data_IF_997954999457
#
_entry.id   IF_997954999457
#
_cell.length_a   1.000
_cell.length_b   1.000
_cell.length_c   1.000
_cell.angle_alpha   90.00
_cell.angle_beta   90.00
_cell.angle_gamma   90.00
#
_symmetry.space_group_name_H-M   'P 1'
#
loop_
_entity.id
_entity.type
_entity.pdbx_description
1 polymer ?
#
# COMPACT_ATOMS: atom_id res chain seq x y z
N UNK A 1 -59.93 -0.83 42.98
CA UNK A 1 -59.42 -0.51 41.35
C UNK A 1 -58.15 -1.30 40.55
N UNK A 2 -58.71 -2.42 39.61
CA UNK A 2 -57.51 -2.68 38.93
C UNK A 2 -57.45 -2.23 37.71
N UNK A 3 -56.23 -1.66 37.48
CA UNK A 3 -56.21 -0.97 36.39
C UNK A 3 -55.87 -1.82 34.82
N UNK A 4 -56.99 -2.95 34.87
CA UNK A 4 -57.00 -4.06 33.21
C UNK A 4 -56.67 -3.22 32.09
N UNK A 5 -55.35 -3.37 31.39
CA UNK A 5 -55.99 -2.94 30.16
C UNK A 5 -55.71 -3.99 29.52
N UNK A 6 -57.37 -3.57 28.67
CA UNK A 6 -58.12 -4.59 27.89
C UNK A 6 -57.29 -5.22 26.47
N UNK A 7 -57.08 -6.25 26.53
CA UNK A 7 -56.11 -6.57 25.54
C UNK A 7 -57.19 -6.54 24.30
N UNK A 8 -56.85 -6.99 23.15
CA UNK A 8 -57.78 -6.71 21.81
C UNK A 8 -57.76 -7.89 21.76
N UNK A 9 -58.56 -8.68 20.70
CA UNK A 9 -58.46 -9.99 20.42
C UNK A 9 -57.49 -10.37 19.55
N UNK A 10 -56.29 -10.08 19.28
CA UNK A 10 -55.14 -10.45 18.61
C UNK A 10 -53.68 -10.48 19.46
N UNK A 11 -53.69 -9.46 20.63
CA UNK A 11 -52.97 -9.19 21.35
C UNK A 11 -52.03 -9.90 22.68
N UNK A 12 -51.02 -10.77 22.03
CA UNK A 12 -50.38 -12.03 23.56
C UNK A 12 -49.73 -11.01 23.84
N UNK A 13 -49.79 -10.72 25.28
CA UNK A 13 -48.85 -10.18 26.41
C UNK A 13 -47.94 -10.95 27.29
N UNK A 14 -47.42 -11.17 26.92
CA UNK A 14 -46.26 -12.45 27.73
C UNK A 14 -45.21 -10.97 28.96
N UNK A 15 -45.56 -12.03 29.74
CA UNK A 15 -45.08 -11.10 31.26
C UNK A 15 -43.53 -11.51 31.51
N UNK A 16 -43.32 -12.86 30.93
CA UNK A 16 -42.34 -13.12 31.79
C UNK A 16 -41.40 -14.29 30.02
N UNK A 17 -41.45 -15.52 30.49
CA UNK A 17 -40.71 -16.42 29.30
C UNK A 17 -41.83 -16.60 28.30
N UNK A 18 -41.61 -16.86 26.72
CA UNK A 18 -42.06 -17.18 26.11
C UNK A 18 -41.31 -18.70 25.95
N UNK A 19 -41.65 -19.79 25.62
CA UNK A 19 -41.34 -21.37 25.40
C UNK A 19 -41.94 -21.85 24.19
N UNK A 20 -41.23 -21.61 23.46
CA UNK A 20 -42.03 -22.86 21.79
C UNK A 20 -41.19 -23.99 21.67
N UNK A 21 -41.87 -25.06 21.55
CA UNK A 21 -41.24 -26.42 21.66
C UNK A 21 -41.35 -27.07 19.89
N UNK A 22 -42.26 -26.44 19.04
CA UNK A 22 -42.55 -26.45 17.72
C UNK A 22 -42.20 -25.23 16.51
N UNK A 23 -41.43 -24.43 16.86
CA UNK A 23 -40.78 -23.33 16.10
C UNK A 23 -41.62 -22.01 16.26
N UNK A 24 -41.68 -20.77 16.01
CA UNK A 24 -42.17 -20.08 15.66
C UNK A 24 -42.61 -19.54 14.72
N UNK A 25 -44.01 -19.29 13.84
CA UNK A 25 -44.44 -18.70 12.25
C UNK A 25 -44.87 -17.89 12.94
N UNK A 26 -43.66 -16.71 13.03
CA UNK A 26 -44.32 -15.17 12.48
C UNK A 26 -45.04 -14.75 11.23
N UNK A 27 -45.49 -14.83 10.44
CA UNK A 27 -46.27 -14.60 9.59
C UNK A 27 -45.39 -13.55 8.69
N UNK A 28 -45.44 -12.18 7.97
CA UNK A 28 -44.87 -11.56 7.47
C UNK A 28 -43.76 -10.65 7.81
N UNK A 29 -43.76 -11.28 9.70
CA UNK A 29 -42.80 -10.37 10.66
C UNK A 29 -41.27 -11.19 10.80
N UNK A 30 -40.68 -10.52 11.54
CA UNK A 30 -39.53 -9.92 11.29
C UNK A 30 -38.40 -11.76 11.46
N UNK A 31 -38.83 -12.25 12.48
CA UNK A 31 -38.40 -13.40 12.46
C UNK A 31 -39.30 -15.36 12.60
N UNK A 32 -38.48 -15.74 11.51
CA UNK A 32 -38.48 -17.25 11.03
C UNK A 32 -37.25 -18.15 11.50
N UNK A 33 -37.50 -19.55 12.35
CA UNK A 33 -36.74 -20.75 12.49
C UNK A 33 -37.20 -21.65 11.64
N UNK A 34 -35.79 -22.52 11.26
CA UNK A 34 -36.69 -23.90 10.72
C UNK A 34 -35.54 -24.69 11.58
N UNK A 35 -35.28 -26.00 11.22
CA UNK A 35 -34.86 -27.12 11.57
C UNK A 35 -33.04 -26.57 11.38
N UNK A 36 -32.85 -26.08 10.46
CA UNK A 36 -31.06 -25.51 10.11
C UNK A 36 -31.30 -23.92 10.11
N UNK A 37 -31.62 -22.83 10.19
CA UNK A 37 -31.88 -21.75 10.53
C UNK A 37 -32.53 -20.77 10.93
N UNK A 38 -31.71 -20.34 11.73
CA UNK A 38 -32.85 -18.59 12.00
C UNK A 38 -32.54 -17.63 10.98
N UNK A 39 -33.62 -17.49 10.57
CA UNK A 39 -33.90 -16.41 9.32
C UNK A 39 -34.74 -14.73 9.96
N UNK A 40 -34.22 -13.80 9.89
CA UNK A 40 -34.51 -12.00 10.21
C UNK A 40 -34.72 -11.80 9.17
N UNK A 41 -36.04 -11.66 8.91
CA UNK A 41 -36.55 -10.93 7.54
C UNK A 41 -36.35 -9.71 7.44
N UNK A 42 -35.67 -8.54 6.93
CA UNK A 42 -35.57 -7.11 7.06
C UNK A 42 -36.98 -6.50 5.84
N UNK A 43 -37.49 -5.72 5.66
CA UNK A 43 -38.08 -5.02 5.21
C UNK A 43 -37.09 -4.16 4.51
N UNK A 44 -36.85 -4.18 3.08
CA UNK A 44 -36.43 -3.17 2.36
C UNK A 44 -36.74 -1.41 2.95
N UNK A 45 -35.63 -0.94 3.45
CA UNK A 45 -35.72 0.12 4.03
C UNK A 45 -37.06 1.55 3.31
N UNK A 46 -37.99 1.81 4.31
CA UNK A 46 -38.72 2.95 3.60
C UNK A 46 -37.85 4.16 3.43
N UNK A 47 -36.77 4.33 4.01
CA UNK A 47 -36.06 5.42 3.67
C UNK A 47 -35.45 5.58 3.28
N UNK A 48 -34.75 6.55 2.22
CA UNK A 48 -33.21 6.34 1.57
C UNK A 48 -32.27 6.85 2.79
N UNK A 49 -32.68 6.73 3.98
CA UNK A 49 -31.34 7.39 4.89
C UNK A 49 -31.48 5.61 5.71
N UNK A 50 -30.46 5.08 5.32
CA UNK A 50 -29.72 3.74 5.83
C UNK A 50 -29.27 4.61 7.15
N UNK A 51 -29.55 3.73 8.29
CA UNK A 51 -29.12 3.97 9.74
C UNK A 51 -27.17 3.32 9.89
N UNK A 52 -26.32 4.22 10.33
CA UNK A 52 -25.17 3.47 10.57
C UNK A 52 -25.07 2.19 11.53
N UNK A 53 -24.46 1.30 11.08
CA UNK A 53 -24.25 -0.05 12.07
C UNK A 53 -23.61 0.39 13.59
N UNK A 54 -24.34 0.09 14.38
CA UNK A 54 -23.84 0.20 15.38
C UNK A 54 -22.50 0.18 16.38
N UNK A 55 -21.97 1.02 16.98
CA UNK A 55 -20.29 0.43 17.54
C UNK A 55 -20.63 -0.58 18.34
N UNK A 56 -21.27 -0.95 18.89
CA UNK A 56 -21.32 -1.76 20.33
C UNK A 56 -22.47 -2.60 19.91
N UNK A 57 -22.18 -4.04 19.25
CA UNK A 57 -24.09 -4.96 19.28
C UNK A 57 -23.22 -6.20 20.24
N UNK A 58 -24.26 -6.61 21.21
CA UNK A 58 -24.15 -8.22 21.76
C UNK A 58 -25.12 -9.32 21.71
N UNK A 59 -24.82 -9.93 20.65
CA UNK A 59 -25.31 -10.76 20.45
C UNK A 59 -25.48 -10.41 18.34
N UNK A 60 -26.84 -11.14 18.36
CA UNK A 60 -27.16 -10.53 16.62
C UNK A 60 -28.25 -9.99 16.55
N UNK A 61 -27.45 -9.01 16.36
CA UNK A 61 -29.19 -7.42 16.09
C UNK A 61 -29.29 -7.45 14.11
N UNK A 62 -30.62 -7.28 14.21
CA UNK A 62 -31.27 -6.61 12.49
C UNK A 62 -32.24 -5.88 12.83
N UNK A 63 -32.81 -4.66 12.24
CA UNK A 63 -33.00 -3.79 12.64
C UNK A 63 -33.93 -3.35 11.19
N UNK A 64 -34.99 -3.11 11.06
CA UNK A 64 -35.93 -1.90 10.42
C UNK A 64 -35.23 -1.31 9.82
N UNK A 65 -34.46 -0.69 10.60
CA UNK A 65 -33.69 0.71 10.19
C UNK A 65 -32.90 0.67 9.54
N UNK A 66 -32.32 -0.73 8.04
CA UNK A 66 -32.19 -0.90 7.34
C UNK A 66 -30.13 -1.52 7.76
N UNK A 67 -29.60 -1.95 8.92
CA UNK A 67 -28.60 -2.65 9.06
C UNK A 67 -28.93 -4.27 10.03
N UNK A 68 -27.61 -5.16 9.72
CA UNK A 68 -27.81 -6.12 10.14
C UNK A 68 -26.50 -6.37 10.85
N UNK A 69 -26.20 -6.81 12.06
CA UNK A 69 -24.88 -6.85 13.03
C UNK A 69 -24.44 -8.19 14.13
N UNK A 70 -23.65 -8.88 14.05
CA UNK A 70 -23.20 -9.40 15.02
C UNK A 70 -22.17 -8.79 16.05
N UNK A 71 -22.36 -9.27 17.26
CA UNK A 71 -21.26 -8.78 17.99
C UNK A 71 -21.13 -9.59 19.49
N UNK A 72 -19.75 -9.41 19.81
CA UNK A 72 -19.88 -10.28 21.10
C UNK A 72 -18.33 -9.62 21.62
N UNK A 73 -18.54 -9.51 23.28
CA UNK A 73 -17.28 -8.63 24.11
C UNK A 73 -16.66 -7.27 23.43
N UNK A 74 -17.41 -6.55 22.74
CA UNK A 74 -17.34 -5.42 22.02
C UNK A 74 -16.76 -5.66 20.08
N UNK A 75 -16.32 -6.93 19.72
CA UNK A 75 -15.51 -7.36 18.54
C UNK A 75 -17.53 -7.22 17.62
N UNK A 76 -17.33 -6.98 15.96
CA UNK A 76 -18.42 -6.57 15.70
C UNK A 76 -18.16 -6.88 14.37
N UNK A 77 -18.90 -7.49 13.61
CA UNK A 77 -19.17 -7.51 12.16
C UNK A 77 -20.58 -6.83 11.99
N UNK A 78 -20.75 -6.00 10.91
CA UNK A 78 -22.29 -5.65 10.58
C UNK A 78 -21.78 -5.14 9.02
N UNK A 79 -23.43 -5.12 8.44
CA UNK A 79 -23.67 -4.59 7.09
C UNK A 79 -24.79 -3.77 7.06
N UNK A 80 -24.88 -2.41 6.07
CA UNK A 80 -26.54 -1.68 6.25
C UNK A 80 -26.26 -1.59 4.48
N UNK A 81 -27.44 -0.75 3.81
CA UNK A 81 -27.34 -1.02 2.21
C UNK A 81 -26.34 0.17 1.90
N UNK A 82 -24.76 0.85 3.01
CA UNK A 82 -24.05 1.01 2.10
C UNK A 82 -22.67 0.43 2.43
N UNK A 83 -22.35 -0.35 3.31
CA UNK A 83 -21.03 -0.61 3.85
C UNK A 83 -21.60 -2.08 4.17
N UNK A 84 -20.44 -2.83 4.57
CA UNK A 84 -19.91 -3.97 5.39
C UNK A 84 -18.92 -3.38 6.11
N UNK A 85 -18.63 -3.68 7.83
CA UNK A 85 -17.82 -3.30 8.62
C UNK A 85 -17.57 -4.47 9.50
N UNK A 86 -16.30 -4.43 9.37
CA UNK A 86 -15.28 -5.47 11.01
C UNK A 86 -14.56 -4.52 11.77
N UNK A 87 -15.24 -4.25 13.03
CA UNK A 87 -14.80 -3.55 14.21
C UNK A 87 -14.43 -4.18 15.19
N UNK A 88 -13.12 -3.83 16.19
CA UNK A 88 -12.47 -3.99 16.86
C UNK A 88 -12.67 -4.17 18.21
N UNK A 89 -13.00 -4.89 19.48
CA UNK A 89 -13.66 -4.39 20.68
C UNK A 89 -12.99 -2.82 21.12
N UNK A 90 -12.06 -2.32 20.96
CA UNK A 90 -11.47 -1.02 20.97
C UNK A 90 -12.11 0.25 19.99
N UNK A 91 -12.60 -0.25 19.17
CA UNK A 91 -13.23 0.93 18.11
C UNK A 91 -12.30 1.72 17.54
N UNK A 92 -11.02 0.98 17.38
CA UNK A 92 -9.88 1.90 16.61
C UNK A 92 -9.03 0.68 15.45
N UNK A 93 -9.46 -0.07 14.97
CA UNK A 93 -9.16 -1.28 14.08
C UNK A 93 -10.84 -1.57 13.63
N UNK A 94 -10.33 -1.12 11.77
CA UNK A 94 -11.77 -1.37 11.32
C UNK A 94 -11.42 -1.67 10.02
N UNK A 95 -12.17 -3.09 9.06
CA UNK A 95 -12.34 -3.06 8.08
C UNK A 95 -13.62 -2.73 7.35
N UNK A 96 -13.28 -1.66 6.36
CA UNK A 96 -14.86 -1.67 5.65
C UNK A 96 -14.65 -1.66 4.30
N UNK A 97 -15.70 -2.44 3.60
CA UNK A 97 -15.99 -2.56 2.56
C UNK A 97 -17.52 -1.76 2.33
N UNK A 98 -17.30 -0.66 0.99
CA UNK A 98 -18.16 0.52 0.82
C UNK A 98 -18.24 -0.15 -1.18
N UNK A 99 -19.45 0.14 -1.76
CA UNK A 99 -19.43 0.27 -2.89
C UNK A 99 -18.12 -0.17 -3.53
N UNK A 100 -17.65 0.59 -4.38
CA UNK A 100 -16.47 0.43 -4.96
C UNK A 100 -14.74 0.47 -4.01
N UNK A 101 -15.06 0.36 -2.84
CA UNK A 101 -13.54 0.72 -1.90
C UNK A 101 -13.57 -0.10 -0.86
N UNK A 102 -12.47 -0.75 -0.26
CA UNK A 102 -12.12 -1.59 1.32
C UNK A 102 -10.88 -0.64 1.27
N UNK A 103 -11.06 -0.51 2.96
CA UNK A 103 -10.47 -0.01 4.13
C UNK A 103 -10.18 -0.61 4.94
N UNK A 104 -8.68 -0.75 4.91
CA UNK A 104 -8.22 -1.36 6.40
C UNK A 104 -7.72 -0.50 7.44
N UNK A 105 -7.98 -0.05 8.60
CA UNK A 105 -7.87 0.91 9.18
C UNK A 105 -6.86 0.06 10.66
N UNK A 106 -5.86 -0.20 10.82
CA UNK A 106 -5.43 -1.11 12.11
C UNK A 106 -4.76 0.24 12.86
N UNK A 107 -4.89 -0.05 14.54
CA UNK A 107 -4.70 0.76 15.00
C UNK A 107 -3.28 1.06 15.62
N UNK A 108 -2.48 -0.30 14.95
CA UNK A 108 -1.36 -0.48 15.35
C UNK A 108 -0.24 -0.52 14.18
N UNK A 109 -0.75 -1.81 13.23
CA UNK A 109 -0.03 -2.15 12.46
C UNK A 109 -0.69 -3.40 11.36
N UNK A 110 -0.70 -3.23 10.43
CA UNK A 110 -1.25 -4.01 9.41
C UNK A 110 -0.06 -5.08 8.70
N UNK A 111 -0.31 -6.68 8.42
CA UNK A 111 0.34 -7.48 8.20
C UNK A 111 -0.18 -8.28 7.05
N UNK A 112 0.57 -8.38 5.69
CA UNK A 112 -0.14 -9.28 5.00
C UNK A 112 1.06 -10.19 4.99
N UNK A 113 0.57 -11.71 5.10
CA UNK A 113 1.36 -12.60 5.05
C UNK A 113 0.97 -13.67 4.00
N UNK A 114 1.78 -14.06 3.01
CA UNK A 114 1.90 -15.11 2.03
C UNK A 114 3.12 -15.92 1.81
N UNK A 115 2.54 -17.35 1.90
CA UNK A 115 3.94 -18.12 2.35
C UNK A 115 5.65 -17.58 3.35
N UNK A 116 6.29 -17.29 2.32
CA UNK A 116 7.47 -16.67 3.22
C UNK A 116 7.85 -15.17 3.30
N UNK A 117 6.68 -14.36 2.53
CA UNK A 117 6.66 -13.28 2.23
C UNK A 117 5.89 -12.61 3.05
N UNK A 118 6.13 -11.79 3.69
CA UNK A 118 5.52 -10.64 4.77
C UNK A 118 5.01 -9.34 4.45
N UNK A 119 4.44 -8.53 3.70
CA UNK A 119 3.99 -7.08 4.01
C UNK A 119 3.65 -6.49 5.55
N UNK A 120 4.50 -5.58 5.80
CA UNK A 120 4.25 -4.55 7.22
C UNK A 120 3.88 -3.36 7.09
N UNK A 121 3.22 -3.01 7.39
CA UNK A 121 2.60 -1.52 7.30
C UNK A 121 2.51 -0.75 8.99
N UNK A 122 3.13 0.05 8.90
CA UNK A 122 3.14 0.71 10.57
C UNK A 122 3.60 2.29 10.72
N UNK A 123 3.92 2.78 11.66
CA UNK A 123 4.32 3.86 12.00
C UNK A 123 5.82 4.56 11.37
N UNK A 124 6.69 3.25 11.29
CA UNK A 124 8.26 3.19 10.34
C UNK A 124 8.14 3.38 9.37
N UNK A 125 6.88 2.65 8.21
CA UNK A 125 6.77 3.28 6.60
C UNK A 125 6.28 1.71 6.75
N UNK A 126 6.77 1.00 5.27
CA UNK A 126 6.49 -0.24 5.10
C UNK A 126 7.26 -1.20 4.47
N UNK A 127 7.37 -2.36 5.46
CA UNK A 127 8.44 -3.46 5.53
C UNK A 127 8.28 -4.42 4.32
N UNK A 128 8.72 -5.19 3.84
CA UNK A 128 8.73 -6.26 2.79
C UNK A 128 9.39 -8.14 3.28
N UNK A 129 9.89 -7.62 4.23
CA UNK A 129 10.94 -8.60 5.05
C UNK A 129 11.97 -9.20 3.50
N UNK A 130 12.68 -8.81 3.05
CA UNK A 130 13.54 -8.90 2.05
C UNK A 130 13.24 -9.05 0.93
N UNK A 131 11.69 -9.65 0.51
CA UNK A 131 10.99 -9.77 -0.68
C UNK A 131 11.69 -8.91 -1.88
N UNK A 132 12.08 -9.50 -3.00
CA UNK A 132 11.73 -8.46 -4.38
C UNK A 132 10.38 -8.18 -4.85
N UNK A 133 10.34 -7.05 -4.99
CA UNK A 133 10.03 -6.19 -6.04
C UNK A 133 9.71 -6.24 -7.34
N UNK A 134 8.88 -6.88 -8.01
CA UNK A 134 8.97 -6.96 -9.40
C UNK A 134 7.67 -5.89 -10.13
N UNK A 135 8.07 -5.27 -10.98
CA UNK A 135 7.25 -4.77 -12.30
C UNK A 135 7.63 -2.99 -11.53
N UNK A 136 8.32 -2.72 -11.72
CA UNK A 136 8.69 -1.44 -11.06
C UNK A 136 9.23 -0.64 -12.46
N UNK A 137 8.43 0.28 -12.79
CA UNK A 137 8.59 0.98 -13.99
C UNK A 137 9.51 1.87 -13.66
N UNK A 138 10.27 2.31 -14.91
CA UNK A 138 11.18 3.21 -14.74
C UNK A 138 10.39 5.00 -13.97
N UNK A 139 11.86 5.16 -12.66
CA UNK A 139 10.62 6.40 -11.95
C UNK A 139 11.19 7.40 -12.92
N UNK A 140 10.19 8.70 -12.47
CA UNK A 140 10.38 10.21 -13.38
C UNK A 140 10.43 10.89 -12.56
N UNK A 141 9.63 10.79 -11.17
CA UNK A 141 9.27 11.90 -10.59
C UNK A 141 10.85 11.79 -9.63
N UNK A 142 11.46 13.24 -8.86
CA UNK A 142 12.04 12.64 -7.34
C UNK A 142 11.91 11.94 -6.65
N UNK A 143 10.68 12.03 -6.28
CA UNK A 143 10.07 10.56 -5.01
C UNK A 143 9.45 9.73 -5.50
N UNK A 144 9.88 8.92 -6.77
CA UNK A 144 9.64 7.67 -7.51
C UNK A 144 10.62 6.59 -7.09
N UNK A 145 10.94 5.44 -7.28
CA UNK A 145 11.49 4.22 -6.81
C UNK A 145 12.75 3.89 -8.04
N UNK A 146 13.84 3.56 -8.09
CA UNK A 146 14.96 3.65 -8.99
C UNK A 146 14.53 1.97 -9.06
N UNK A 147 14.77 1.85 -10.36
CA UNK A 147 15.04 0.30 -10.71
C UNK A 147 15.79 -0.39 -11.45
N UNK A 148 16.36 -1.46 -11.36
CA UNK A 148 17.93 -1.97 -11.57
C UNK A 148 18.18 -1.61 -13.23
N UNK A 149 16.91 -0.95 -14.39
CA UNK A 149 17.44 -0.76 -15.08
C UNK A 149 17.98 0.45 -15.56
N UNK A 150 17.42 1.66 -14.67
CA UNK A 150 18.01 3.29 -14.44
C UNK A 150 19.49 3.09 -13.55
N UNK A 151 19.74 2.15 -12.75
CA UNK A 151 20.66 1.85 -11.88
C UNK A 151 21.95 1.34 -12.90
N UNK A 152 21.68 0.48 -13.67
CA UNK A 152 22.61 -0.24 -14.62
C UNK A 152 23.12 0.68 -15.76
N UNK A 153 21.75 1.85 -16.33
CA UNK A 153 22.65 3.06 -17.04
C UNK A 153 23.68 3.71 -16.68
N UNK A 154 22.75 4.38 -15.31
CA UNK A 154 24.04 4.79 -14.74
C UNK A 154 25.40 4.31 -14.42
N UNK A 155 25.53 2.76 -14.13
CA UNK A 155 26.92 2.74 -13.74
C UNK A 155 27.53 2.75 -15.16
N UNK A 156 26.75 2.32 -16.14
CA UNK A 156 27.46 2.19 -17.59
C UNK A 156 28.10 3.49 -17.76
N UNK A 157 27.27 4.83 -17.40
CA UNK A 157 28.01 6.21 -17.48
C UNK A 157 29.53 6.58 -16.50
N UNK A 158 28.72 5.99 -15.56
CA UNK A 158 30.07 6.27 -14.87
C UNK A 158 31.44 5.96 -15.62
N UNK A 159 31.31 4.31 -15.54
CA UNK A 159 32.35 3.68 -16.30
C UNK A 159 33.11 4.62 -17.42
N UNK A 160 32.31 4.97 -18.35
CA UNK A 160 32.46 5.92 -19.52
C UNK A 160 33.47 6.90 -18.94
N UNK A 161 32.48 7.53 -18.18
CA UNK A 161 33.40 8.99 -17.38
C UNK A 161 34.52 8.76 -16.93
N UNK A 162 34.67 7.62 -16.31
CA UNK A 162 36.34 6.73 -15.48
C UNK A 162 36.77 6.67 -16.72
N UNK A 163 36.88 5.95 -17.87
CA UNK A 163 37.66 5.66 -18.78
C UNK A 163 37.65 6.80 -19.23
N UNK A 164 37.21 7.71 -19.97
CA UNK A 164 37.63 9.23 -20.77
C UNK A 164 38.46 10.32 -19.35
N UNK A 165 38.25 10.21 -18.63
CA UNK A 165 39.26 11.18 -17.04
C UNK A 165 40.65 10.06 -17.62
N UNK A 166 40.61 8.98 -17.49
CA UNK A 166 42.10 8.36 -17.32
C UNK A 166 43.27 8.62 -18.71
N UNK A 167 42.06 8.52 -19.88
CA UNK A 167 42.66 8.89 -21.19
C UNK A 167 42.98 10.44 -21.16
N UNK A 168 42.08 11.23 -20.89
CA UNK A 168 42.55 12.66 -20.43
C UNK A 168 44.07 12.84 -19.94
N UNK A 169 43.96 11.96 -19.01
CA UNK A 169 45.42 12.00 -17.58
C UNK A 169 46.65 11.57 -18.98
N UNK A 170 46.57 10.12 -19.35
CA UNK A 170 47.32 9.81 -20.29
C UNK A 170 47.63 11.09 -21.67
N UNK A 171 46.51 11.58 -22.13
CA UNK A 171 47.06 12.62 -22.94
C UNK A 171 47.98 13.78 -22.60
N UNK A 172 47.04 14.01 -21.27
CA UNK A 172 48.22 15.50 -20.50
C UNK A 172 49.58 15.05 -19.89
N UNK A 173 49.82 13.58 -19.67
CA UNK A 173 50.96 13.14 -19.76
C UNK A 173 51.60 12.74 -20.65
N UNK A 174 51.23 12.68 -21.90
CA UNK A 174 52.14 12.03 -23.23
C UNK A 174 52.11 13.77 -23.77
N UNK A 175 51.24 14.69 -23.56
CA UNK A 175 51.61 16.31 -23.90
C UNK A 175 52.78 16.92 -22.95
N UNK A 176 53.04 16.26 -22.01
CA UNK A 176 54.04 17.01 -21.19
C UNK A 176 55.50 16.45 -21.47
N UNK A 177 55.35 15.09 -22.15
CA UNK A 177 56.73 14.18 -22.42
C UNK A 177 57.41 15.42 -23.83
N UNK A 178 56.23 16.16 -24.32
CA UNK A 178 56.78 16.85 -25.64
C UNK A 178 57.84 17.83 -25.01
N UNK A 179 58.99 17.81 -26.16
CA UNK A 179 60.67 18.36 -25.87
C UNK A 179 59.72 19.87 -26.29
N UNK A 180 60.43 20.54 -25.55
CA UNK A 180 60.14 22.33 -25.74
C UNK A 180 61.34 22.80 -26.57
N UNK A 181 61.21 23.54 -27.57
CA UNK A 181 62.41 24.12 -28.35
C UNK A 181 63.08 25.40 -28.06
N UNK A 182 64.23 25.37 -27.17
CA UNK A 182 65.17 26.55 -26.80
C UNK A 182 66.32 26.78 -28.62
N UNK A 183 66.21 26.61 -29.12
CA UNK A 183 66.94 26.88 -30.16
C UNK A 183 66.33 27.92 -31.09
N UNK A 184 66.98 29.51 -31.03
CA UNK A 184 66.60 30.42 -31.78
C UNK A 184 66.33 30.14 -33.68
N UNK A 185 65.36 30.67 -34.39
CA UNK A 185 65.41 30.25 -35.33
C UNK A 185 64.92 28.75 -36.23
N UNK A 186 64.69 28.00 -34.93
CA UNK A 186 64.17 26.45 -35.76
C UNK A 186 63.08 25.60 -35.50
N UNK A 187 62.54 25.46 -36.07
CA UNK A 187 61.37 24.56 -35.76
C UNK A 187 61.00 23.71 -35.20
N UNK A 188 60.73 22.95 -34.58
CA UNK A 188 60.84 21.57 -33.82
C UNK A 188 59.29 20.75 -33.57
N UNK A 189 58.93 19.56 -34.62
CA UNK A 189 57.72 18.76 -34.55
C UNK A 189 58.30 17.76 -33.40
N UNK A 190 57.57 17.07 -32.67
CA UNK A 190 57.46 16.28 -31.59
C UNK A 190 55.90 15.52 -31.20
N UNK A 191 56.94 13.85 -31.32
CA UNK A 191 55.76 13.36 -30.36
C UNK A 191 55.59 12.61 -29.03
N UNK A 192 54.43 12.82 -28.58
CA UNK A 192 54.49 12.04 -26.74
C UNK A 192 53.50 11.27 -26.75
N UNK A 193 53.56 10.12 -26.53
CA UNK A 193 52.71 9.21 -25.68
C UNK A 193 52.70 8.58 -24.26
N UNK A 194 51.74 8.68 -23.47
CA UNK A 194 51.95 8.09 -22.26
C UNK A 194 50.65 7.12 -21.50
N UNK A 195 50.83 6.33 -20.92
CA UNK A 195 49.67 5.37 -20.07
C UNK A 195 49.25 6.21 -18.97
N UNK A 196 47.85 5.58 -18.63
CA UNK A 196 47.67 5.58 -17.24
C UNK A 196 46.90 5.01 -17.22
N UNK A 197 46.63 4.13 -16.03
CA UNK A 197 45.86 2.82 -15.44
C UNK A 197 45.07 2.66 -16.17
N UNK A 198 45.47 2.05 -17.41
CA UNK A 198 45.32 1.06 -18.41
C UNK A 198 44.90 1.73 -19.27
N UNK A 199 44.31 2.77 -19.70
CA UNK A 199 44.20 3.96 -20.57
C UNK A 199 45.51 4.41 -21.47
N UNK A 200 45.43 4.71 -22.50
CA UNK A 200 46.48 5.04 -23.24
C UNK A 200 46.18 6.44 -24.31
N UNK A 201 47.45 7.61 -23.97
CA UNK A 201 46.84 8.76 -24.39
C UNK A 201 48.41 9.13 -25.57
N UNK A 202 47.70 10.12 -26.56
CA UNK A 202 49.01 10.60 -27.64
C UNK A 202 48.83 11.93 -27.78
N UNK A 203 49.97 12.71 -27.66
CA UNK A 203 49.65 14.34 -27.84
C UNK A 203 50.77 14.46 -29.01
N UNK A 204 50.96 15.89 -29.58
CA UNK A 204 51.70 16.11 -30.76
C UNK A 204 51.75 17.82 -30.80
N UNK A 205 52.97 18.15 -30.29
CA UNK A 205 53.41 19.53 -30.53
C UNK A 205 54.29 19.89 -31.85
N UNK A 206 53.97 21.35 -32.17
CA UNK A 206 55.35 21.79 -32.62
C UNK A 206 55.21 23.25 -31.91
N UNK A 207 56.66 23.47 -32.28
CA UNK A 207 57.16 24.70 -31.23
C UNK A 207 57.85 25.00 -32.36
N UNK A 208 57.62 27.44 -32.00
CA UNK A 208 58.74 28.02 -33.29
C UNK A 208 58.84 29.08 -32.11
N UNK A 209 60.42 29.02 -32.46
CA UNK A 209 61.04 29.93 -31.40
C UNK A 209 61.51 31.66 -32.27
N UNK A 210 60.42 32.42 -32.17
CA UNK A 210 60.39 34.02 -32.90
C UNK A 210 60.84 34.60 -31.89
N UNK A 211 62.48 35.04 -32.08
CA UNK A 211 62.81 36.19 -31.28
C UNK A 211 61.81 37.66 -31.93
#
# INVERSE_FOLDING_TARGET
MVNGKSLLNNDVEINHNLVVHNGLEAGDGILSATQNAVEVKLKPAASTESKDIPSKTHGIVASNDGYAAVGYAGNQVGFNSEKSEILSASGQSRVTVAHDTVSVHAAKETTLTAGKTTVRINDDGVTLNNARIHGVAPGVAETDAVNVGQLRSLRHHVNTVDKDLRAGIAMSMAAASIPQSYVPGKSLAALGAATYRGESGFAVGVSINYH
#
